data_IF_743862104067
#
_entry.id   IF_743862104067
#
_cell.length_a   1.000
_cell.length_b   1.000
_cell.length_c   1.000
_cell.angle_alpha   90.00
_cell.angle_beta   90.00
_cell.angle_gamma   90.00
#
_symmetry.space_group_name_H-M   'P 1'
#
loop_
_entity.id
_entity.type
_entity.pdbx_description
1 polymer ?
#
# COMPACT_ATOMS: atom_id res chain seq x y z
N UNK A 1 1.04 -23.93 7.61
CA UNK A 1 0.02 -22.83 6.72
C UNK A 1 -0.66 -21.92 7.90
N UNK A 2 -0.80 -20.39 7.31
CA UNK A 2 -0.80 -19.69 8.39
C UNK A 2 -2.06 -19.14 7.96
N UNK A 3 -3.07 -19.17 8.48
CA UNK A 3 -4.11 -18.27 7.15
C UNK A 3 -4.17 -17.00 6.87
N UNK A 4 -4.07 -16.02 7.69
CA UNK A 4 -3.94 -14.65 7.94
C UNK A 4 -2.46 -13.73 7.83
N UNK A 5 -2.15 -13.26 6.76
CA UNK A 5 -0.79 -12.93 6.95
C UNK A 5 -1.19 -11.48 6.42
N UNK A 6 -0.79 -10.24 7.31
CA UNK A 6 -0.79 -8.87 6.77
C UNK A 6 1.00 -7.94 6.74
N UNK A 7 1.04 -7.45 5.47
CA UNK A 7 2.92 -7.18 5.32
C UNK A 7 3.09 -5.98 6.39
N UNK A 8 2.46 -4.79 6.70
CA UNK A 8 2.88 -4.00 7.49
C UNK A 8 2.04 -3.46 8.64
N UNK A 9 3.21 -4.05 9.75
CA UNK A 9 2.50 -3.62 10.98
C UNK A 9 2.23 -2.41 11.75
N UNK A 10 2.93 -0.98 10.91
CA UNK A 10 2.53 0.09 11.07
C UNK A 10 1.32 0.45 10.25
N UNK A 11 0.91 0.19 9.30
CA UNK A 11 -0.22 0.31 7.79
C UNK A 11 -1.36 -0.18 8.66
N UNK A 12 -1.15 -1.44 9.47
CA UNK A 12 -2.12 -1.94 9.89
C UNK A 12 -2.76 -1.49 11.22
N UNK A 13 -1.82 -0.90 11.80
CA UNK A 13 -1.88 -0.13 13.43
C UNK A 13 -2.96 1.40 13.04
N UNK A 14 -2.44 1.62 12.17
CA UNK A 14 -2.99 2.64 11.78
C UNK A 14 -4.41 2.47 11.20
N UNK A 15 -4.35 1.75 10.01
CA UNK A 15 -5.70 1.52 9.34
C UNK A 15 -6.58 1.05 10.31
N UNK A 16 -6.27 0.03 11.74
CA UNK A 16 -7.49 -0.57 12.72
C UNK A 16 -7.73 0.71 13.55
N UNK A 17 -6.96 1.54 13.92
CA UNK A 17 -6.95 2.69 15.13
C UNK A 17 -7.95 3.70 14.31
N UNK A 18 -7.77 3.89 12.82
CA UNK A 18 -8.97 5.10 12.52
C UNK A 18 -10.19 4.55 11.98
N UNK A 19 -10.30 2.93 11.58
CA UNK A 19 -11.87 2.51 11.05
C UNK A 19 -12.27 2.69 12.57
N UNK A 20 -11.74 2.51 13.89
CA UNK A 20 -12.15 2.56 15.04
C UNK A 20 -12.69 4.14 15.84
N UNK A 21 -12.04 4.82 14.65
CA UNK A 21 -12.26 6.83 15.18
C UNK A 21 -11.09 6.86 16.48
N UNK A 22 -9.96 6.05 16.61
CA UNK A 22 -8.93 5.81 17.70
C UNK A 22 -7.81 6.86 16.97
N UNK A 23 -7.26 7.78 18.27
CA UNK A 23 -5.86 8.23 18.16
C UNK A 23 -4.73 7.50 17.66
N UNK A 24 -4.06 7.77 16.10
CA UNK A 24 -2.76 7.79 16.03
C UNK A 24 -1.85 8.89 16.43
N UNK A 25 -2.15 9.98 15.27
CA UNK A 25 -1.08 11.34 15.65
C UNK A 25 -2.61 12.49 15.49
N UNK A 26 -2.20 13.71 15.62
CA UNK A 26 -2.69 14.68 15.16
C UNK A 26 -2.29 15.50 14.40
N UNK A 27 -2.91 16.53 13.36
CA UNK A 27 -2.93 17.32 13.38
C UNK A 27 -1.53 18.49 13.64
N UNK A 28 -0.88 18.41 14.62
CA UNK A 28 0.03 19.03 15.48
C UNK A 28 1.52 18.22 15.59
N UNK A 29 1.13 17.27 15.57
CA UNK A 29 2.17 16.02 15.65
C UNK A 29 1.84 15.29 16.77
N UNK A 30 1.26 15.59 17.75
CA UNK A 30 0.96 14.94 19.08
C UNK A 30 1.07 13.88 18.22
N UNK A 31 1.76 12.52 18.99
CA UNK A 31 1.57 11.14 19.25
C UNK A 31 0.53 10.91 19.77
N UNK A 32 -1.17 10.26 19.50
CA UNK A 32 -2.19 9.69 20.11
C UNK A 32 -1.98 8.14 20.10
N UNK A 33 -1.52 7.64 19.68
CA UNK A 33 -1.22 5.87 19.60
C UNK A 33 -1.26 4.96 20.77
N UNK A 34 -1.02 5.78 21.76
CA UNK A 34 -1.14 5.01 23.39
C UNK A 34 -2.12 5.36 23.86
N UNK A 35 -3.75 4.79 23.49
CA UNK A 35 -4.67 4.45 23.96
C UNK A 35 -5.30 3.11 24.28
N UNK A 36 -6.75 3.35 24.89
CA UNK A 36 -7.29 1.83 25.08
C UNK A 36 -7.58 1.40 24.20
N UNK A 37 -8.13 1.91 22.95
CA UNK A 37 -8.50 1.11 21.76
C UNK A 37 -6.95 0.32 21.01
N UNK A 38 -6.07 0.82 21.36
CA UNK A 38 -4.27 0.26 20.83
C UNK A 38 -4.43 -1.30 21.46
N UNK A 39 -4.60 -0.72 22.98
CA UNK A 39 -4.47 -2.06 23.91
C UNK A 39 -5.24 -3.38 23.35
N UNK A 40 -6.72 -2.72 23.23
CA UNK A 40 -7.64 -3.68 22.71
C UNK A 40 -7.13 -4.25 22.09
N UNK A 41 -6.66 -3.53 20.60
CA UNK A 41 -6.40 -4.37 19.22
C UNK A 41 -4.85 -5.11 19.44
N UNK A 42 -4.23 -4.82 20.01
CA UNK A 42 -2.90 -5.72 20.81
C UNK A 42 -3.49 -6.65 21.02
N UNK A 43 -4.04 -6.86 22.17
CA UNK A 43 -4.31 -8.15 23.07
C UNK A 43 -5.23 -8.95 21.95
N UNK A 44 -6.05 -8.75 20.92
CA UNK A 44 -6.37 -9.30 19.76
C UNK A 44 -5.47 -9.95 19.18
N UNK A 45 -4.85 -9.08 18.55
CA UNK A 45 -3.53 -9.38 17.52
C UNK A 45 -2.92 -10.39 18.14
N UNK A 46 -2.06 -10.68 19.32
CA UNK A 46 -1.60 -11.69 20.46
C UNK A 46 -2.32 -12.28 20.41
N UNK A 47 -3.68 -13.11 20.42
CA UNK A 47 -4.53 -14.11 20.62
C UNK A 47 -4.63 -14.88 19.22
N UNK A 48 -4.69 -14.14 18.15
CA UNK A 48 -4.72 -14.96 16.73
C UNK A 48 -3.45 -15.13 16.53
N UNK A 49 -2.04 -14.32 16.93
CA UNK A 49 -0.92 -14.72 16.78
C UNK A 49 -0.43 -16.18 17.29
N UNK A 50 -0.72 -16.12 18.81
CA UNK A 50 -0.52 -17.55 19.98
C UNK A 50 -1.84 -18.48 19.06
N UNK A 51 -2.62 -18.77 18.42
CA UNK A 51 -3.56 -19.20 17.75
C UNK A 51 -2.61 -20.17 16.68
N UNK A 52 -1.70 -19.24 15.98
CA UNK A 52 -1.55 -19.63 14.72
C UNK A 52 -2.08 -19.00 13.22
N UNK A 53 -3.05 -18.13 14.08
CA UNK A 53 -4.33 -17.73 12.99
C UNK A 53 -4.12 -16.62 12.02
N UNK A 54 -2.60 -15.97 12.94
CA UNK A 54 -1.91 -14.41 12.24
C UNK A 54 -0.51 -14.38 12.27
N UNK A 55 0.07 -13.54 11.22
CA UNK A 55 0.97 -13.51 11.48
C UNK A 55 1.69 -12.18 10.79
N UNK A 56 2.37 -11.45 10.85
CA UNK A 56 3.19 -10.34 10.90
C UNK A 56 4.70 -10.91 10.31
N UNK A 57 5.35 -9.94 9.95
CA UNK A 57 7.30 -10.41 9.40
C UNK A 57 8.05 -9.53 10.56
N UNK A 58 8.89 -10.33 10.89
CA UNK A 58 9.69 -9.54 11.84
C UNK A 58 10.95 -9.11 11.01
N UNK A 59 11.14 -9.27 9.54
CA UNK A 59 11.98 -8.99 8.80
C UNK A 59 11.12 -8.42 7.10
N UNK A 60 11.72 -7.23 6.68
CA UNK A 60 10.91 -7.49 5.25
C UNK A 60 10.89 -8.58 4.05
N UNK A 61 9.59 -8.99 4.35
CA UNK A 61 8.96 -10.40 3.52
C UNK A 61 7.81 -9.53 2.90
N UNK A 62 7.65 -10.43 1.99
CA UNK A 62 6.59 -10.10 1.19
C UNK A 62 5.36 -11.38 1.21
N UNK A 63 4.49 -10.74 1.20
CA UNK A 63 3.24 -11.92 1.40
C UNK A 63 2.57 -12.87 0.15
N UNK A 64 3.08 -11.85 -0.96
CA UNK A 64 2.93 -12.78 -2.13
C UNK A 64 3.94 -14.07 -2.20
N UNK A 65 5.25 -14.70 -1.32
CA UNK A 65 6.14 -15.28 -1.67
C UNK A 65 5.13 -16.32 -0.72
N UNK A 66 4.46 -15.89 0.54
CA UNK A 66 3.62 -17.18 0.80
C UNK A 66 2.26 -17.77 0.42
N UNK A 67 1.57 -16.40 -0.50
CA UNK A 67 0.61 -16.94 -0.64
C UNK A 67 1.09 -17.77 -2.03
N UNK A 68 1.88 -17.79 -3.12
CA UNK A 68 2.00 -18.35 -3.76
C UNK A 68 2.40 -19.60 -4.37
N UNK A 69 2.88 -19.86 -2.50
CA UNK A 69 3.29 -21.32 -2.67
C UNK A 69 2.20 -21.94 -1.29
N UNK A 70 1.39 -21.47 -1.54
CA UNK A 70 -0.18 -22.29 -0.91
C UNK A 70 0.09 -21.98 0.97
N UNK A 71 1.17 -21.25 1.33
CA UNK A 71 0.99 -20.86 2.45
C UNK A 71 0.13 -19.98 3.47
N UNK A 72 -0.54 -19.23 2.86
CA UNK A 72 -1.50 -18.71 3.91
C UNK A 72 -3.01 -18.51 2.59
N UNK A 73 -4.09 -18.14 3.07
CA UNK A 73 -5.37 -18.03 2.29
C UNK A 73 -5.29 -16.50 2.12
N UNK A 74 -5.23 -15.70 3.62
CA UNK A 74 -5.47 -14.78 3.31
C UNK A 74 -4.15 -13.58 3.39
N UNK A 75 -4.35 -12.68 1.98
CA UNK A 75 -2.92 -11.91 2.49
C UNK A 75 -3.50 -10.15 2.12
N UNK A 76 -2.97 -10.09 3.16
CA UNK A 76 -2.87 -8.17 3.05
C UNK A 76 -1.79 -7.47 2.63
N UNK A 77 -1.86 -6.47 1.56
CA UNK A 77 -0.92 -5.97 0.50
C UNK A 77 -1.15 -4.91 0.51
N UNK A 78 -0.68 -3.75 -0.54
CA UNK A 78 -0.64 -2.86 -1.20
C UNK A 78 -1.00 -3.09 -2.79
N UNK A 79 -1.81 -2.12 -3.78
CA UNK A 79 -2.10 -2.35 -5.10
C UNK A 79 -1.02 -2.59 -5.61
N UNK A 80 0.43 -2.10 -5.35
CA UNK A 80 1.85 -2.56 -6.00
C UNK A 80 1.72 -3.84 -6.22
N UNK A 81 1.70 -4.05 -4.58
CA UNK A 81 1.74 -5.96 -4.30
C UNK A 81 1.27 -7.10 -5.32
N UNK A 82 -0.20 -6.67 -6.15
CA UNK A 82 -1.21 -7.03 -6.83
C UNK A 82 -0.32 -8.20 -8.15
N UNK A 83 0.91 -7.33 -8.50
CA UNK A 83 1.67 -7.73 -9.75
C UNK A 83 2.86 -9.09 -9.32
N UNK A 84 2.98 -9.66 -7.50
CA UNK A 84 3.48 -10.51 -7.53
C UNK A 84 2.54 -11.55 -6.70
N UNK A 85 1.30 -11.38 -7.06
CA UNK A 85 0.20 -12.14 -6.08
C UNK A 85 -0.66 -13.22 -7.42
N UNK A 86 -0.74 -14.35 -7.11
CA UNK A 86 -1.15 -15.49 -7.75
C UNK A 86 -0.82 -16.14 -8.64
N UNK A 87 -1.16 -16.88 -9.15
CA UNK A 87 -0.43 -17.88 -9.92
C UNK A 87 0.02 -17.20 -11.28
N UNK A 88 0.08 -16.49 -11.82
CA UNK A 88 0.31 -16.19 -13.35
C UNK A 88 0.80 -14.65 -12.94
N UNK A 89 1.37 -14.55 -11.84
CA UNK A 89 1.88 -13.35 -11.23
C UNK A 89 2.90 -12.73 -12.41
N UNK A 90 2.78 -11.65 -12.87
CA UNK A 90 3.89 -11.25 -14.15
C UNK A 90 5.10 -11.19 -13.22
N UNK A 91 5.67 -11.13 -11.80
CA UNK A 91 6.74 -11.10 -11.35
C UNK A 91 6.74 -11.76 -10.02
N UNK A 92 7.33 -12.37 -9.50
CA UNK A 92 7.82 -13.61 -8.65
C UNK A 92 8.96 -13.34 -7.80
N UNK A 93 9.39 -13.76 -6.53
CA UNK A 93 10.76 -13.67 -5.81
C UNK A 93 10.71 -15.49 -5.37
N UNK A 94 9.95 -16.58 -5.94
CA UNK A 94 9.89 -17.93 -5.50
C UNK A 94 10.55 -18.69 -6.78
N UNK A 95 10.76 -19.39 -6.89
CA UNK A 95 11.22 -20.40 -8.00
C UNK A 95 9.47 -21.34 -8.62
N UNK A 96 9.24 -21.67 -9.73
CA UNK A 96 8.37 -22.20 -10.16
C UNK A 96 8.18 -23.23 -9.81
N UNK A 97 8.77 -24.10 -9.38
CA UNK A 97 8.18 -25.77 -8.41
C UNK A 97 8.00 -25.20 -7.30
N UNK A 98 7.90 -23.91 -6.66
CA UNK A 98 7.19 -23.98 -5.14
C UNK A 98 5.88 -23.22 -5.37
N UNK A 99 5.38 -22.44 -6.77
CA UNK A 99 4.13 -22.46 -6.63
C UNK A 99 3.25 -23.50 -6.28
N UNK A 100 1.81 -22.79 -6.41
CA UNK A 100 0.76 -23.87 -6.30
C UNK A 100 -0.36 -23.27 -6.88
N UNK A 101 -1.35 -23.84 -7.86
CA UNK A 101 -2.12 -23.27 -8.81
C UNK A 101 -3.40 -23.39 -7.99
N UNK A 102 -3.96 -22.07 -8.25
CA UNK A 102 -5.13 -21.63 -7.32
C UNK A 102 -5.61 -20.54 -7.94
N UNK A 103 -7.33 -20.03 -7.67
CA UNK A 103 -8.04 -18.78 -7.97
C UNK A 103 -7.43 -17.61 -7.10
N UNK A 104 -7.22 -16.50 -7.49
CA UNK A 104 -7.05 -15.46 -6.30
C UNK A 104 -8.19 -14.45 -6.64
N UNK A 105 -8.62 -14.10 -5.43
CA UNK A 105 -9.56 -13.21 -5.10
C UNK A 105 -9.04 -11.95 -4.58
N UNK A 106 -9.69 -10.64 -5.44
CA UNK A 106 -9.52 -9.56 -4.73
C UNK A 106 -10.47 -9.07 -4.16
N UNK A 107 -10.56 -8.67 -2.38
CA UNK A 107 -11.17 -7.97 -1.97
C UNK A 107 -10.38 -6.76 -1.50
N UNK A 108 -11.80 -5.98 -0.73
CA UNK A 108 -11.77 -4.99 0.47
C UNK A 108 -11.33 -5.10 1.33
N UNK A 109 -10.03 -4.72 2.18
CA UNK A 109 -9.52 -4.38 3.38
C UNK A 109 -10.63 -4.95 4.08
N UNK A 110 -10.56 -5.82 5.18
CA UNK A 110 -11.77 -5.84 6.64
C UNK A 110 -12.08 -4.68 7.10
N UNK A 111 -13.29 -4.25 7.17
CA UNK A 111 -13.97 -3.18 8.13
C UNK A 111 -14.53 -4.02 9.33
N UNK A 112 -14.22 -2.73 10.39
CA UNK A 112 -14.54 -2.79 11.38
C UNK A 112 -16.85 -2.39 11.31
N UNK A 113 -17.15 -1.48 10.45
CA UNK A 113 -18.00 -1.08 9.88
C UNK A 113 -18.18 -0.70 8.54
N UNK A 114 -18.66 -1.56 8.01
CA UNK A 114 -18.98 -2.16 6.58
C UNK A 114 -19.64 -1.11 6.01
N UNK A 115 -20.65 -0.21 6.94
CA UNK A 115 -21.38 0.46 5.97
C UNK A 115 -20.95 2.39 5.96
N UNK A 116 -19.35 1.90 6.87
CA UNK A 116 -18.56 3.79 6.66
C UNK A 116 -17.39 2.97 6.53
N UNK A 117 -17.12 2.83 5.58
CA UNK A 117 -15.49 1.81 5.06
C UNK A 117 -14.73 3.17 5.24
N UNK A 118 -13.46 2.63 6.03
CA UNK A 118 -12.18 3.39 6.02
C UNK A 118 -10.90 2.71 5.50
N UNK A 119 -10.04 3.57 4.54
CA UNK A 119 -8.85 2.55 4.31
C UNK A 119 -7.86 3.64 4.47
N UNK A 120 -6.83 2.97 4.13
CA UNK A 120 -5.13 4.20 4.20
C UNK A 120 -5.04 4.34 2.66
N UNK A 121 -4.78 5.54 2.31
CA UNK A 121 -4.05 6.32 1.38
C UNK A 121 -2.20 6.04 1.49
N UNK A 122 -1.32 5.08 1.07
CA UNK A 122 -0.04 5.03 1.58
C UNK A 122 0.48 4.86 0.62
N UNK A 123 1.64 5.48 0.41
CA UNK A 123 2.93 5.18 -0.51
C UNK A 123 4.22 6.53 -0.52
N UNK A 124 5.18 6.77 -1.27
CA UNK A 124 6.08 7.83 -1.24
C UNK A 124 5.93 8.96 -1.57
N UNK A 125 6.17 9.80 -1.12
CA UNK A 125 6.05 11.38 -1.36
C UNK A 125 7.07 11.96 -1.71
N UNK A 126 7.14 13.05 -2.69
CA UNK A 126 7.90 13.71 -3.32
C UNK A 126 8.35 15.06 -2.95
N UNK A 127 9.43 15.05 -2.40
CA UNK A 127 9.75 16.43 -1.49
C UNK A 127 10.67 17.45 -2.35
N UNK A 128 10.88 17.72 -2.79
CA UNK A 128 11.62 19.15 -3.07
C UNK A 128 12.55 19.99 -1.80
N UNK A 129 13.92 19.87 -2.03
CA UNK A 129 14.44 20.34 -1.32
C UNK A 129 14.91 22.05 -1.35
N UNK A 130 14.55 22.78 -0.36
CA UNK A 130 15.21 23.95 -0.56
C UNK A 130 17.05 23.72 -0.97
N UNK A 131 17.55 25.13 -1.84
CA UNK A 131 18.54 24.49 -2.08
C UNK A 131 18.89 26.05 -2.33
N UNK A 132 20.62 26.14 -2.35
CA UNK A 132 20.92 27.73 -2.51
C UNK A 132 20.71 28.78 -4.20
N UNK A 133 20.10 27.88 -4.95
CA UNK A 133 19.86 28.30 -6.37
C UNK A 133 18.67 27.93 -6.73
N UNK A 134 17.82 29.10 -7.08
CA UNK A 134 16.52 29.42 -6.93
C UNK A 134 16.37 28.54 -8.08
N UNK A 135 16.82 27.96 -9.30
CA UNK A 135 16.36 27.57 -10.56
C UNK A 135 16.53 25.89 -10.42
N UNK A 136 17.24 25.53 -9.14
CA UNK A 136 17.36 24.07 -9.02
C UNK A 136 16.24 23.91 -8.49
N UNK A 137 15.22 24.36 -7.95
CA UNK A 137 14.59 24.55 -6.66
C UNK A 137 13.43 24.36 -7.87
N UNK A 138 13.17 25.56 -8.61
CA UNK A 138 11.69 25.72 -10.07
C UNK A 138 12.04 24.56 -10.79
N UNK A 139 13.38 23.94 -10.89
CA UNK A 139 13.42 22.80 -12.40
C UNK A 139 12.88 21.60 -11.10
N UNK A 140 13.58 21.26 -10.52
CA UNK A 140 12.49 20.45 -9.45
C UNK A 140 11.19 20.22 -9.17
N UNK A 141 10.70 21.57 -9.11
CA UNK A 141 9.41 21.69 -9.42
C UNK A 141 8.76 21.54 -10.47
N UNK A 142 9.19 21.73 -11.19
CA UNK A 142 8.65 21.33 -12.90
C UNK A 142 8.53 20.29 -12.81
N UNK A 143 9.68 19.55 -12.49
CA UNK A 143 9.58 17.86 -12.86
C UNK A 143 8.71 17.27 -11.80
N UNK A 144 8.70 17.85 -10.80
CA UNK A 144 7.44 17.20 -10.03
C UNK A 144 6.05 17.34 -10.57
N UNK A 145 5.31 18.77 -11.27
CA UNK A 145 4.68 18.81 -12.00
C UNK A 145 4.15 17.81 -12.97
N UNK A 146 5.18 18.04 -14.15
CA UNK A 146 5.65 16.86 -14.79
C UNK A 146 4.98 15.24 -14.27
N UNK A 147 5.51 14.83 -13.17
CA UNK A 147 4.91 13.42 -12.72
C UNK A 147 3.20 13.94 -12.43
N UNK A 148 3.23 14.87 -12.09
CA UNK A 148 1.36 14.91 -11.70
C UNK A 148 0.72 15.29 -13.25
N UNK A 149 1.33 15.03 -14.69
CA UNK A 149 0.65 15.13 -15.78
C UNK A 149 -0.39 13.79 -15.29
N UNK A 150 -1.37 13.23 -16.30
CA UNK A 150 -2.50 11.59 -16.43
C UNK A 150 -1.80 11.36 -17.15
N UNK A 151 -0.54 11.34 -18.11
CA UNK A 151 0.30 10.46 -18.71
C UNK A 151 0.98 9.43 -17.82
N UNK A 152 1.70 10.34 -17.13
CA UNK A 152 2.57 9.61 -16.37
C UNK A 152 1.80 9.49 -14.78
N UNK A 153 1.10 9.52 -14.68
CA UNK A 153 0.60 8.66 -13.23
C UNK A 153 -0.48 7.95 -14.20
N UNK A 154 -0.66 7.79 -15.23
CA UNK A 154 -1.10 6.50 -15.72
C UNK A 154 -0.27 5.44 -16.37
N UNK A 155 0.64 5.97 -16.78
CA UNK A 155 1.75 5.21 -17.17
C UNK A 155 2.69 4.39 -16.23
N UNK A 156 2.48 4.95 -15.00
CA UNK A 156 3.11 4.44 -13.53
C UNK A 156 2.23 3.52 -12.83
N UNK A 157 1.16 3.35 -13.35
CA UNK A 157 0.05 2.59 -12.72
C UNK A 157 0.22 1.41 -13.49
N UNK A 158 -0.04 1.37 -14.98
CA UNK A 158 0.03 0.07 -15.76
C UNK A 158 1.39 -0.90 -15.75
N UNK A 159 2.39 0.20 -15.08
CA UNK A 159 3.67 -0.63 -14.88
C UNK A 159 3.96 -1.05 -13.31
N UNK A 160 3.47 -0.19 -12.99
CA UNK A 160 3.93 -0.39 -10.99
C UNK A 160 2.70 -1.08 -9.96
N UNK A 161 1.53 -1.01 -11.11
CA UNK A 161 -0.28 -0.80 -10.13
C UNK A 161 -0.15 0.11 -9.15
N UNK A 162 0.25 1.10 -9.01
CA UNK A 162 0.11 2.43 -8.19
C UNK A 162 -1.24 2.97 -8.99
N UNK A 163 -2.49 3.55 -7.96
CA UNK A 163 -3.29 4.07 -8.11
C UNK A 163 -3.23 6.11 -8.90
N UNK A 164 -3.87 6.22 -10.08
CA UNK A 164 -3.43 7.84 -9.69
C UNK A 164 -3.87 8.80 -9.43
N UNK A 165 -3.18 9.33 -8.53
CA UNK A 165 -3.15 10.94 -7.04
C UNK A 165 -4.82 11.44 -7.76
N UNK A 166 -4.98 11.96 -9.18
CA UNK A 166 -5.85 13.25 -9.51
C UNK A 166 -7.09 12.24 -9.95
N UNK A 167 -8.26 13.23 -9.53
CA UNK A 167 -9.35 12.29 -9.92
C UNK A 167 -9.23 12.53 -11.72
N UNK A 168 -9.20 13.30 -12.10
CA UNK A 168 -8.97 13.97 -13.51
C UNK A 168 -8.01 12.91 -14.72
N UNK A 169 -6.59 12.61 -13.67
CA UNK A 169 -6.18 10.70 -14.39
C UNK A 169 -6.87 9.55 -14.01
N UNK A 170 -7.98 9.71 -13.03
CA UNK A 170 -8.43 8.33 -12.72
C UNK A 170 -9.93 8.20 -13.49
N UNK A 171 -10.46 9.50 -13.99
CA UNK A 171 -11.41 9.54 -14.75
C UNK A 171 -11.08 9.70 -16.41
N UNK A 172 -9.83 9.94 -16.63
CA UNK A 172 -9.89 9.60 -17.85
C UNK A 172 -9.90 8.82 -18.99
N UNK A 173 -10.10 8.85 -20.26
CA UNK A 173 -10.51 7.61 -20.78
C UNK A 173 -9.45 6.66 -20.94
N UNK A 174 -8.38 7.23 -21.02
CA UNK A 174 -6.91 6.02 -21.13
C UNK A 174 -7.20 5.46 -19.80
N UNK A 175 -7.35 5.30 -18.82
CA UNK A 175 -7.25 4.72 -17.72
C UNK A 175 -8.35 4.47 -17.37
N UNK A 176 -9.60 4.63 -18.19
CA UNK A 176 -10.69 3.84 -18.11
C UNK A 176 -10.61 2.38 -19.05
N UNK A 177 -10.36 2.92 -19.85
CA UNK A 177 -9.75 1.58 -21.44
C UNK A 177 -8.62 0.82 -20.64
N UNK A 178 -7.35 1.21 -19.92
CA UNK A 178 -6.69 0.25 -19.07
C UNK A 178 -6.89 -0.45 -18.15
N UNK A 179 -8.27 0.28 -17.22
CA UNK A 179 -9.29 -0.96 -16.21
C UNK A 179 -10.12 -1.96 -16.93
N UNK A 180 -10.69 -1.40 -18.33
CA UNK A 180 -11.63 -2.64 -19.00
C UNK A 180 -10.60 -3.81 -19.36
N UNK A 181 -9.24 -3.63 -19.81
CA UNK A 181 -8.65 -4.76 -20.28
C UNK A 181 -7.95 -5.62 -19.33
N UNK A 182 -8.98 -6.01 -18.12
CA UNK A 182 -8.33 -6.73 -17.36
C UNK A 182 -8.26 -8.46 -18.01
N UNK A 183 -7.01 -8.87 -17.50
CA UNK A 183 -6.62 -10.12 -18.23
C UNK A 183 -6.65 -10.52 -19.30
N UNK A 184 -6.27 -9.54 -20.30
CA UNK A 184 -6.11 -9.62 -22.13
C UNK A 184 -4.01 -10.22 -21.89
N UNK A 185 -3.15 -9.95 -20.70
CA UNK A 185 -2.13 -10.45 -20.82
C UNK A 185 -1.83 -9.87 -19.21
N UNK A 186 -0.52 -11.07 -19.06
CA UNK A 186 -0.32 -10.69 -17.82
C UNK A 186 0.81 -9.70 -17.56
N UNK A 187 1.64 -9.27 -18.50
CA UNK A 187 2.70 -8.28 -18.75
C UNK A 187 1.46 -6.71 -17.83
N UNK A 188 0.47 -5.89 -18.24
CA UNK A 188 0.32 -5.01 -18.06
C UNK A 188 -1.20 -4.81 -18.03
N UNK A 189 -2.08 -6.10 -18.80
CA UNK A 189 -3.31 -6.58 -17.85
C UNK A 189 -3.40 -7.46 -17.05
N UNK A 190 -2.77 -7.98 -16.37
CA UNK A 190 -2.60 -9.18 -15.48
C UNK A 190 -3.80 -8.91 -14.18
N UNK A 191 -5.19 -9.93 -14.64
CA UNK A 191 -6.05 -9.58 -14.00
C UNK A 191 -6.38 -8.93 -12.20
N UNK A 192 -5.32 -9.82 -11.44
CA UNK A 192 -5.37 -9.22 -10.00
C UNK A 192 -4.77 -8.09 -9.88
N UNK A 193 -3.74 -7.40 -10.75
CA UNK A 193 -3.32 -5.94 -10.59
C UNK A 193 -4.33 -5.05 -11.07
N UNK A 194 -5.25 -5.60 -12.04
CA UNK A 194 -6.68 -4.42 -12.82
C UNK A 194 -7.66 -4.70 -11.57
N UNK A 195 -7.81 -6.01 -11.27
CA UNK A 195 -9.05 -5.67 -9.89
C UNK A 195 -8.71 -4.75 -8.72
N UNK A 196 -7.41 -4.82 -8.39
CA UNK A 196 -7.00 -4.52 -7.50
C UNK A 196 -7.96 -2.67 -7.59
N UNK A 197 -6.98 -1.74 -8.45
CA UNK A 197 -7.51 -0.29 -8.77
C UNK A 197 -9.05 -0.04 -9.06
N UNK A 198 -9.51 -1.00 -10.01
CA UNK A 198 -11.18 -1.30 -10.34
C UNK A 198 -12.19 -1.39 -8.57
N UNK A 199 -11.29 -2.20 -7.66
CA UNK A 199 -12.04 -2.27 -6.16
C UNK A 199 -11.84 -0.81 -5.44
N UNK A 200 -11.09 -0.50 -5.72
CA UNK A 200 -10.61 1.07 -4.92
C UNK A 200 -11.65 2.05 -4.95
N UNK A 201 -12.14 2.03 -6.70
CA UNK A 201 -13.19 2.95 -7.22
C UNK A 201 -14.53 2.70 -6.50
N UNK A 202 -15.10 1.70 -6.00
CA UNK A 202 -16.07 1.99 -4.64
C UNK A 202 -15.46 2.35 -3.87
N UNK A 203 -14.71 2.98 -3.67
CA UNK A 203 -13.85 3.21 -1.65
C UNK A 203 -13.77 4.83 -2.44
N UNK A 204 -13.44 5.62 -3.77
CA UNK A 204 -13.33 6.86 -3.95
C UNK A 204 -14.55 7.68 -4.19
N UNK A 205 -15.91 6.97 -4.50
CA UNK A 205 -16.89 7.73 -4.34
C UNK A 205 -17.44 8.19 -2.64
N UNK A 206 -16.59 7.30 -1.95
CA UNK A 206 -16.64 7.87 -0.15
C UNK A 206 -15.78 9.02 -0.23
N UNK A 207 -16.38 10.24 0.39
CA UNK A 207 -15.76 11.48 0.75
C UNK A 207 -14.08 11.15 1.17
N UNK A 208 -13.33 12.43 0.84
CA UNK A 208 -11.98 11.75 1.24
C UNK A 208 -11.54 12.80 2.70
N UNK A 209 -12.67 13.15 3.25
CA UNK A 209 -12.39 12.61 5.08
C UNK A 209 -12.33 11.48 5.33
N UNK A 210 -12.47 10.48 4.85
CA UNK A 210 -12.78 9.33 5.32
C UNK A 210 -11.38 8.20 4.38
N UNK A 211 -10.48 8.76 3.85
CA UNK A 211 -9.25 8.46 3.42
C UNK A 211 -7.93 8.93 4.54
N UNK A 212 -7.29 8.12 4.94
CA UNK A 212 -6.60 8.87 6.01
C UNK A 212 -4.79 8.47 5.24
N UNK A 213 -3.90 9.56 4.70
CA UNK A 213 -2.83 9.72 4.30
C UNK A 213 -2.15 9.09 5.97
N UNK A 214 -1.02 7.98 5.16
CA UNK A 214 -0.26 7.55 6.61
C UNK A 214 0.96 9.17 6.55
N UNK A 215 1.39 9.67 5.70
CA UNK A 215 2.45 10.61 6.09
C UNK A 215 2.06 11.74 7.45
N UNK A 216 2.96 11.67 7.81
CA UNK A 216 2.65 12.25 9.25
C UNK A 216 2.66 13.83 8.60
N UNK A 217 1.75 14.70 9.52
CA UNK A 217 1.86 16.30 8.92
C UNK A 217 3.17 16.48 8.89
N UNK A 218 3.83 17.29 8.24
CA UNK A 218 5.03 18.24 8.20
C UNK A 218 5.39 18.81 9.75
N UNK A 219 6.64 18.03 10.12
CA UNK A 219 7.05 18.17 11.93
C UNK A 219 7.21 20.19 11.30
N UNK A 220 6.35 20.69 12.17
CA UNK A 220 6.54 22.01 12.68
C UNK A 220 8.47 21.60 12.74
N UNK A 221 8.89 22.85 12.09
CA UNK A 221 10.30 22.61 12.22
C UNK A 221 10.78 22.72 13.82
N UNK A 222 11.76 21.40 13.20
CA UNK A 222 12.28 21.34 15.12
C UNK A 222 14.19 21.95 14.72
N UNK A 223 14.58 22.82 15.74
CA UNK A 223 15.48 23.50 15.28
C UNK A 223 16.54 22.64 14.89
N UNK A 224 17.40 22.08 14.13
CA UNK A 224 18.56 21.62 13.95
C UNK A 224 19.87 21.40 14.64
N UNK A 225 19.67 21.36 15.97
CA UNK A 225 20.34 21.72 17.23
C UNK A 225 20.24 19.88 18.06
N UNK A 226 20.08 19.08 17.53
CA UNK A 226 19.62 17.96 18.19
C UNK A 226 20.23 16.33 17.56
N UNK A 227 20.73 16.75 16.66
CA UNK A 227 21.17 15.70 15.83
C UNK A 227 22.74 15.92 15.78
N UNK A 228 23.32 15.06 17.32
CA UNK A 228 24.63 14.57 16.88
C UNK A 228 24.73 13.59 16.00
N UNK A 229 25.70 13.52 15.31
CA UNK A 229 26.45 12.27 14.35
C UNK A 229 26.40 11.49 15.45
N UNK A 230 25.84 10.13 15.31
CA UNK A 230 26.62 8.95 15.00
C UNK A 230 27.02 8.32 13.68
N UNK A 231 28.54 7.90 13.49
CA UNK A 231 29.24 7.51 12.29
C UNK A 231 28.11 6.66 11.28
N UNK A 232 27.75 6.63 10.06
CA UNK A 232 27.33 5.28 9.25
C UNK A 232 28.12 4.47 8.51
N UNK A 233 27.92 3.58 8.83
CA UNK A 233 28.58 2.59 7.78
C UNK A 233 27.84 2.75 5.99
N UNK A 234 28.96 2.85 5.56
CA UNK A 234 28.75 3.16 4.09
C UNK A 234 28.19 1.62 3.16
N UNK A 235 26.76 2.06 2.85
CA UNK A 235 26.21 1.28 1.75
C UNK A 235 24.80 1.91 0.91
N UNK A 236 25.25 2.67 0.33
CA UNK A 236 24.60 3.45 -1.04
C UNK A 236 23.45 2.49 -1.44
N UNK A 237 22.14 2.07 -0.81
CA UNK A 237 21.26 1.59 -1.47
C UNK A 237 20.08 2.73 -2.09
N UNK A 238 20.47 2.36 -3.71
CA UNK A 238 19.25 3.41 -4.72
C UNK A 238 17.72 3.38 -3.76
N UNK A 239 17.20 4.20 -3.42
CA UNK A 239 15.88 4.39 -3.09
C UNK A 239 15.66 4.81 -3.86
N UNK A 240 14.17 3.86 -4.75
CA UNK A 240 13.23 4.17 -5.53
C UNK A 240 12.45 4.86 -5.27
N UNK A 241 11.94 6.04 -6.08
CA UNK A 241 10.57 6.89 -5.43
C UNK A 241 9.18 5.84 -5.56
N UNK A 242 9.03 5.94 -4.62
CA UNK A 242 7.07 5.22 -5.08
C UNK A 242 6.27 6.12 -4.83
N UNK A 243 4.93 6.39 -5.99
CA UNK A 243 4.28 6.49 -5.62
C UNK A 243 3.20 6.03 -4.47
N UNK A 244 1.53 6.54 -4.83
CA UNK A 244 0.65 6.27 -3.92
C UNK A 244 0.15 4.62 -4.03
N UNK A 245 0.23 3.77 -3.27
CA UNK A 245 -0.46 2.45 -3.24
C UNK A 245 -1.44 2.11 -1.74
N UNK A 246 -2.79 1.33 -2.31
CA UNK A 246 -3.83 1.67 -1.41
C UNK A 246 -3.62 -0.21 -0.98
N UNK A 247 -3.92 -0.50 0.47
CA UNK A 247 -3.78 -1.56 1.13
C UNK A 247 -5.20 -2.63 0.81
N UNK A 248 -4.90 -3.56 0.01
CA UNK A 248 -6.41 -4.53 0.34
C UNK A 248 -5.96 -6.17 0.69
N UNK A 249 -6.87 -6.71 1.34
CA UNK A 249 -6.82 -8.27 1.22
C UNK A 249 -7.06 -9.10 -0.36
N UNK A 250 -5.83 -10.28 -0.14
CA UNK A 250 -6.58 -10.94 -1.70
C UNK A 250 -6.42 -12.37 -0.87
N UNK A 251 -7.42 -13.06 -1.10
CA UNK A 251 -7.80 -14.56 -0.77
C UNK A 251 -7.46 -15.60 -1.99
N UNK A 252 -7.27 -16.76 -0.90
CA UNK A 252 -6.47 -18.19 -1.76
C UNK A 252 -7.90 -18.71 -1.86
N UNK A 253 -8.09 -19.24 -3.35
CA UNK A 253 -9.42 -20.49 -3.49
C UNK A 253 -8.68 -21.40 -3.88
N UNK A 254 -8.97 -22.88 -3.76
CA UNK A 254 -7.94 -23.81 -4.28
C UNK A 254 -9.38 -24.06 -5.55
N UNK A 255 -8.32 -24.39 -7.23
CA UNK A 255 -9.38 -24.47 -8.03
C UNK A 255 -10.04 -25.26 -8.22
N UNK A 256 -11.23 -25.62 -8.01
CA UNK A 256 -12.25 -26.40 -8.71
C UNK A 256 -12.19 -27.11 -10.01
N UNK A 257 -11.13 -27.69 -10.30
CA UNK A 257 -11.02 -28.90 -11.75
C UNK A 257 -12.33 -30.13 -11.69
#
# INVERSE_FOLDING_TARGET
MIPFIYKSTDNMMIQMLKQKDAGYASANGEIQLFNDTTTQLLYTIAEHAKSGAFSTFKISSYPANFLNAGQCIFAIDSTAGATWMGTNAPLSDISEEAFVDFETEVMMIPQFDPEHPRMISQGPSVCVFNKKDPQEVLASWLFTQYLLTNEVQIAYSETEGYVPVTSKAQDSPAYQDYLSRCGEDNALHYDVKIKLPASCWIMWTIPLSHLYSTVPPPCAAHPASLWKRSPRPSAAKKRSTRLLSTTFMMMWHPSTT
#
